data_IF_004510085216
#
_entry.id   IF_004510085216
#
_cell.length_a   1.000
_cell.length_b   1.000
_cell.length_c   1.000
_cell.angle_alpha   90.00
_cell.angle_beta   90.00
_cell.angle_gamma   90.00
#
_symmetry.space_group_name_H-M   'P 1'
#
loop_
_entity.id
_entity.type
_entity.pdbx_description
1 polymer ?
#
# COMPACT_ATOMS: atom_id res chain seq x y z
N UNK A 1 -0.77 4.05 18.66
CA UNK A 1 -0.01 2.68 18.43
C UNK A 1 0.84 2.54 16.91
N UNK A 2 1.90 2.27 17.28
CA UNK A 2 2.24 2.08 15.44
C UNK A 2 1.42 0.69 14.93
N UNK A 3 0.89 0.98 13.35
CA UNK A 3 0.19 -0.50 12.92
C UNK A 3 1.26 -1.60 13.01
N UNK A 4 0.51 -2.64 12.60
CA UNK A 4 1.57 -3.89 12.29
C UNK A 4 1.89 -3.83 11.16
N UNK A 5 3.25 -4.35 10.65
CA UNK A 5 4.10 -4.45 9.21
C UNK A 5 3.07 -5.60 8.99
N UNK A 6 3.15 -5.46 7.21
CA UNK A 6 2.96 -6.80 6.89
C UNK A 6 3.71 -8.19 6.97
N UNK A 7 4.59 -8.32 7.21
CA UNK A 7 5.48 -9.39 7.86
C UNK A 7 5.17 -9.65 9.09
N UNK A 8 4.51 -8.74 10.04
CA UNK A 8 3.85 -9.16 11.47
C UNK A 8 2.78 -9.72 11.28
N UNK A 9 1.93 -9.44 10.38
CA UNK A 9 0.24 -9.91 9.71
C UNK A 9 0.82 -11.48 9.20
N UNK A 10 1.76 -11.24 8.48
CA UNK A 10 1.75 -12.43 7.41
C UNK A 10 2.67 -14.12 8.42
N UNK A 11 3.68 -13.66 9.20
CA UNK A 11 4.21 -14.59 9.93
C UNK A 11 3.99 -14.70 11.67
N UNK A 12 3.51 -14.19 11.74
CA UNK A 12 3.35 -13.88 13.50
C UNK A 12 1.47 -14.76 13.67
N UNK A 13 1.61 -15.31 14.72
CA UNK A 13 0.48 -15.94 15.38
C UNK A 13 -0.27 -14.50 16.32
N UNK A 14 -1.29 -14.47 16.25
CA UNK A 14 -1.55 -13.34 17.01
C UNK A 14 -0.97 -13.30 18.62
N UNK A 15 -0.96 -14.31 19.42
CA UNK A 15 -0.22 -14.40 20.61
C UNK A 15 1.14 -13.74 20.87
N UNK A 16 2.18 -14.12 19.55
CA UNK A 16 3.28 -13.92 19.51
C UNK A 16 3.06 -12.36 18.78
N UNK A 17 2.34 -11.81 18.43
CA UNK A 17 2.50 -10.29 17.67
C UNK A 17 1.86 -9.71 19.24
N UNK A 18 0.86 -10.48 20.11
CA UNK A 18 0.59 -9.15 21.40
C UNK A 18 1.74 -9.43 22.18
N UNK A 19 2.45 -10.60 22.00
CA UNK A 19 3.87 -10.99 23.50
C UNK A 19 5.41 -9.85 22.70
N UNK A 20 5.23 -9.69 21.76
CA UNK A 20 6.32 -8.35 20.73
C UNK A 20 5.91 -7.28 21.40
N UNK A 21 4.48 -7.17 20.90
CA UNK A 21 4.53 -5.10 21.34
C UNK A 21 4.16 -4.94 22.80
N UNK A 22 4.09 -6.32 24.21
CA UNK A 22 4.33 -6.23 25.20
C UNK A 22 6.01 -5.83 25.47
N UNK A 23 7.06 -6.61 24.93
CA UNK A 23 8.47 -6.53 25.56
C UNK A 23 9.43 -5.00 24.97
N UNK A 24 8.59 -4.68 23.96
CA UNK A 24 8.91 -3.56 23.23
C UNK A 24 8.53 -2.60 24.30
N UNK A 25 7.38 -2.29 24.76
CA UNK A 25 6.70 -1.34 25.66
C UNK A 25 7.32 -1.26 26.90
N UNK A 26 7.67 -2.60 27.31
CA UNK A 26 8.72 -2.95 28.61
C UNK A 26 9.85 -2.37 28.23
N UNK A 27 10.66 -2.54 27.51
CA UNK A 27 11.62 -2.06 27.36
C UNK A 27 11.81 -0.36 27.15
N UNK A 28 11.28 0.31 26.60
CA UNK A 28 10.64 1.90 26.82
C UNK A 28 10.39 1.95 28.05
N UNK A 29 9.59 1.57 28.74
CA UNK A 29 9.59 1.65 30.55
C UNK A 29 11.04 1.75 30.80
N UNK A 30 11.19 0.28 30.95
CA UNK A 30 12.43 0.69 31.52
C UNK A 30 13.68 1.46 31.69
N UNK A 31 13.39 2.30 30.25
CA UNK A 31 14.87 3.38 30.01
C UNK A 31 14.40 4.30 30.89
N UNK A 32 12.82 4.78 30.74
CA UNK A 32 12.45 5.98 32.05
C UNK A 32 12.97 5.57 33.51
N UNK A 33 12.27 4.44 33.99
CA UNK A 33 12.55 3.76 35.23
C UNK A 33 14.20 4.33 35.83
N UNK A 34 14.63 3.75 34.67
CA UNK A 34 16.39 3.83 34.94
C UNK A 34 17.04 5.91 35.24
N UNK A 35 15.92 6.40 33.92
CA UNK A 35 16.60 7.63 34.39
C UNK A 35 16.15 8.36 35.51
N UNK A 36 14.74 8.18 35.97
CA UNK A 36 14.14 8.24 37.02
C UNK A 36 15.02 7.76 38.17
N UNK A 37 15.37 6.54 38.31
CA UNK A 37 15.99 5.97 39.81
C UNK A 37 17.75 6.43 39.73
N UNK A 38 18.35 7.06 38.81
CA UNK A 38 19.42 7.41 38.46
C UNK A 38 19.35 8.98 39.05
N UNK A 39 18.22 9.74 38.42
CA UNK A 39 18.11 10.76 39.25
C UNK A 39 18.11 10.88 41.05
N UNK A 40 16.81 10.24 41.32
CA UNK A 40 16.72 9.77 42.20
C UNK A 40 17.97 9.62 43.41
N UNK A 41 18.99 8.19 42.79
CA UNK A 41 20.13 7.89 42.95
C UNK A 41 21.33 9.22 43.14
N UNK A 42 21.49 9.95 42.56
CA UNK A 42 22.09 11.08 42.54
C UNK A 42 21.63 12.31 43.89
N UNK A 43 20.45 12.44 43.75
CA UNK A 43 19.89 13.05 44.48
C UNK A 43 20.36 12.59 46.18
N UNK A 44 20.04 11.48 46.44
CA UNK A 44 20.15 11.17 47.80
C UNK A 44 21.51 10.62 48.02
N UNK A 45 22.66 10.70 46.89
CA UNK A 45 23.73 10.65 47.22
C UNK A 45 24.65 11.82 47.72
N UNK A 46 23.87 13.03 47.12
CA UNK A 46 24.54 14.25 47.32
C UNK A 46 24.05 14.84 48.84
N UNK A 47 22.63 14.50 49.22
CA UNK A 47 21.63 14.70 50.68
C UNK A 47 22.67 13.89 51.91
N UNK A 48 23.22 12.29 51.13
CA UNK A 48 23.77 11.61 51.51
C UNK A 48 25.20 11.94 52.43
N UNK A 49 25.90 12.24 51.64
CA UNK A 49 27.45 13.10 51.66
C UNK A 49 27.71 14.28 52.82
N UNK A 50 26.28 14.99 52.58
CA UNK A 50 26.20 15.75 54.18
C UNK A 50 26.37 15.37 55.24
N UNK A 51 25.76 13.78 55.35
CA UNK A 51 25.72 13.37 56.56
C UNK A 51 26.59 12.29 57.35
N UNK A 52 26.95 11.09 56.37
CA UNK A 52 27.69 10.01 56.36
C UNK A 52 28.58 9.60 55.16
N UNK A 53 29.94 9.41 55.28
CA UNK A 53 30.74 9.23 53.44
C UNK A 53 30.32 7.78 53.66
N UNK A 54 30.04 6.63 54.12
CA UNK A 54 29.86 5.38 53.96
C UNK A 54 28.82 5.01 52.90
N UNK A 55 27.87 5.56 53.17
CA UNK A 55 26.92 5.81 52.39
C UNK A 55 26.98 5.92 50.41
N UNK A 56 28.09 6.68 50.36
CA UNK A 56 28.79 6.87 49.03
C UNK A 56 29.57 5.61 48.09
N UNK A 57 29.90 4.72 49.07
CA UNK A 57 30.49 3.40 48.48
C UNK A 57 29.48 2.79 47.79
N UNK A 58 28.06 2.50 48.65
CA UNK A 58 27.11 1.48 48.11
C UNK A 58 26.22 2.15 46.94
N UNK A 59 25.92 3.94 46.73
CA UNK A 59 25.30 4.39 46.23
C UNK A 59 26.30 4.69 44.60
N UNK A 60 27.21 4.80 44.62
CA UNK A 60 27.99 4.91 43.41
C UNK A 60 27.54 3.39 42.30
N UNK A 61 28.15 2.30 42.62
CA UNK A 61 28.01 1.25 42.06
C UNK A 61 26.51 0.89 41.66
N UNK A 62 25.49 1.53 42.16
CA UNK A 62 24.19 1.66 41.52
C UNK A 62 23.36 2.51 40.92
N UNK A 63 24.24 3.26 40.89
CA UNK A 63 24.10 4.57 39.89
C UNK A 63 24.66 4.34 38.57
N UNK A 64 25.83 3.50 38.39
CA UNK A 64 26.56 3.32 37.63
C UNK A 64 26.27 2.16 36.52
N UNK A 65 25.79 0.96 37.42
CA UNK A 65 24.58 -0.07 36.98
C UNK A 65 23.74 0.74 36.23
N UNK A 66 22.93 1.45 36.75
CA UNK A 66 21.76 1.62 36.33
C UNK A 66 22.01 2.72 34.91
N UNK A 67 23.43 3.73 34.68
CA UNK A 67 24.10 4.56 33.76
C UNK A 67 24.15 3.32 32.93
N UNK A 68 25.02 2.36 33.03
CA UNK A 68 24.82 1.26 31.98
C UNK A 68 24.15 0.27 31.18
N UNK A 69 23.21 0.10 32.09
CA UNK A 69 21.95 -0.53 31.79
C UNK A 69 20.80 0.42 30.75
N UNK A 70 21.28 1.82 31.26
CA UNK A 70 19.98 2.59 30.37
C UNK A 70 20.98 2.97 28.74
N UNK A 71 22.24 3.16 28.79
CA UNK A 71 23.02 2.94 27.63
C UNK A 71 22.93 1.93 26.89
N UNK A 72 22.78 0.67 27.54
CA UNK A 72 22.52 -0.67 26.41
C UNK A 72 21.39 -0.53 26.07
N UNK A 73 20.01 -0.49 26.83
CA UNK A 73 19.00 -0.55 26.41
C UNK A 73 18.51 0.76 25.17
N UNK A 74 18.95 2.11 25.93
CA UNK A 74 19.68 3.10 24.06
C UNK A 74 19.79 2.47 22.78
N UNK A 75 20.80 2.00 23.33
CA UNK A 75 21.82 1.05 22.03
C UNK A 75 20.70 0.22 21.28
N UNK A 76 20.09 -1.01 21.72
CA UNK A 76 19.42 -1.85 21.39
C UNK A 76 18.73 -0.66 20.16
N UNK A 77 17.88 0.05 20.79
CA UNK A 77 16.84 0.99 19.63
C UNK A 77 17.82 1.31 18.91
N UNK A 78 18.94 1.81 18.62
CA UNK A 78 19.48 2.51 17.33
C UNK A 78 20.44 1.67 16.51
N UNK A 79 21.01 0.63 16.73
CA UNK A 79 21.54 -0.17 16.38
C UNK A 79 21.27 -1.10 15.13
N UNK A 80 20.78 -0.82 13.93
CA UNK A 80 20.80 -1.78 12.72
C UNK A 80 22.14 -1.39 11.94
N UNK A 81 23.28 -1.54 12.66
CA UNK A 81 24.58 -1.55 11.89
C UNK A 81 25.60 -1.74 13.05
N UNK A 82 26.95 -2.08 12.63
CA UNK A 82 27.90 -2.90 13.32
C UNK A 82 28.77 -1.49 13.56
N UNK A 83 28.86 -0.90 15.09
CA UNK A 83 30.38 -0.25 15.32
C UNK A 83 31.04 -0.81 16.52
N UNK A 84 32.16 -1.38 16.28
CA UNK A 84 33.42 -2.41 16.56
C UNK A 84 33.50 -2.38 18.17
N UNK A 85 33.89 -1.37 18.86
CA UNK A 85 34.37 -1.33 19.81
C UNK A 85 33.95 -1.34 20.92
N UNK A 86 33.29 -0.67 21.62
CA UNK A 86 32.06 -0.76 22.67
C UNK A 86 30.84 -1.74 22.31
N UNK A 87 30.60 -1.87 21.45
CA UNK A 87 29.55 -3.13 21.34
C UNK A 87 29.95 -4.67 21.87
N UNK A 88 31.15 -5.09 22.10
CA UNK A 88 31.97 -5.78 22.69
C UNK A 88 31.59 -5.95 24.27
N UNK A 89 31.95 -5.34 24.60
CA UNK A 89 32.26 -5.16 26.03
C UNK A 89 30.41 -5.37 26.67
N UNK A 90 29.70 -4.55 25.98
CA UNK A 90 28.20 -5.16 26.15
C UNK A 90 27.28 -5.88 25.52
N UNK A 91 28.22 -6.70 24.80
CA UNK A 91 27.84 -8.22 23.66
C UNK A 91 26.75 -8.94 24.90
N UNK A 92 27.45 -9.68 25.99
CA UNK A 92 27.00 -10.06 26.93
C UNK A 92 25.49 -9.74 27.63
N UNK A 93 25.24 -8.53 28.05
CA UNK A 93 24.30 -7.91 28.36
C UNK A 93 23.11 -7.51 27.30
N UNK A 94 23.49 -7.57 26.18
CA UNK A 94 22.60 -6.77 25.01
C UNK A 94 22.30 -8.63 24.35
N UNK A 95 22.64 -9.70 25.00
CA UNK A 95 22.32 -10.96 24.54
C UNK A 95 21.19 -11.70 25.13
N UNK A 96 21.48 -11.24 26.66
CA UNK A 96 20.15 -11.34 28.07
C UNK A 96 19.18 -10.50 27.49
N UNK A 97 19.17 -9.05 26.79
CA UNK A 97 17.96 -8.41 26.87
C UNK A 97 17.40 -8.73 25.33
N UNK A 98 18.14 -8.81 24.43
CA UNK A 98 17.41 -9.04 23.05
C UNK A 98 16.77 -10.58 23.49
N UNK A 99 17.42 -11.99 23.91
CA UNK A 99 17.07 -13.39 23.89
C UNK A 99 15.49 -13.29 24.60
N UNK A 100 16.06 -12.43 25.99
CA UNK A 100 14.80 -12.87 27.17
C UNK A 100 14.66 -11.40 27.60
N UNK A 101 13.92 -10.77 26.89
CA UNK A 101 13.73 -9.31 27.60
C UNK A 101 13.55 -8.94 28.63
N UNK A 102 12.09 -9.69 29.31
CA UNK A 102 10.84 -10.16 30.18
C UNK A 102 12.02 -10.75 31.65
N UNK A 103 13.11 -11.65 31.34
CA UNK A 103 13.82 -11.76 32.84
C UNK A 103 14.81 -10.45 32.66
N UNK A 104 15.50 -9.64 31.66
CA UNK A 104 16.14 -9.34 31.93
C UNK A 104 15.77 -7.68 32.56
N UNK A 105 14.44 -7.31 32.92
CA UNK A 105 13.71 -6.38 32.83
C UNK A 105 13.59 -7.06 34.77
N UNK A 106 12.99 -8.29 34.67
CA UNK A 106 12.48 -9.14 36.24
C UNK A 106 14.12 -8.74 36.92
N UNK A 107 14.93 -9.10 36.38
CA UNK A 107 16.40 -9.29 37.07
C UNK A 107 16.89 -7.62 37.32
N UNK A 108 16.46 -6.75 36.55
CA UNK A 108 17.07 -5.39 36.76
C UNK A 108 16.17 -4.92 38.04
N UNK A 109 14.74 -5.03 38.21
CA UNK A 109 13.95 -4.81 39.30
C UNK A 109 14.46 -5.15 40.49
N UNK A 110 14.57 -6.76 40.40
CA UNK A 110 14.82 -7.41 41.57
C UNK A 110 16.57 -7.08 42.04
N UNK A 111 17.36 -6.76 41.41
CA UNK A 111 18.35 -6.40 41.61
C UNK A 111 18.36 -4.59 42.35
N UNK A 112 17.91 -3.71 41.51
CA UNK A 112 17.72 -2.78 41.85
C UNK A 112 17.21 -2.33 43.54
N UNK A 113 16.06 -3.49 43.45
CA UNK A 113 15.46 -3.64 44.77
C UNK A 113 16.56 -4.19 45.55
N UNK A 114 16.99 -5.34 45.38
CA UNK A 114 17.87 -5.51 46.66
C UNK A 114 18.68 -4.82 46.93
N UNK A 115 19.84 -4.18 46.12
CA UNK A 115 20.82 -2.82 46.03
C UNK A 115 20.37 -2.06 46.89
N UNK A 116 19.08 -1.84 46.67
CA UNK A 116 18.23 -0.93 47.63
C UNK A 116 17.97 -1.31 49.10
N UNK A 117 18.08 -2.55 49.10
CA UNK A 117 17.37 -2.96 50.44
C UNK A 117 18.94 -3.14 50.98
N UNK A 118 20.02 -3.67 50.60
CA UNK A 118 21.25 -3.66 51.31
C UNK A 118 21.67 -2.34 51.54
N UNK A 119 21.47 -1.32 51.06
CA UNK A 119 21.73 0.07 51.05
C UNK A 119 21.08 0.39 52.63
N UNK A 120 20.06 0.23 52.39
CA UNK A 120 19.16 0.76 53.65
C UNK A 120 19.04 -0.50 54.75
N UNK A 121 19.41 -1.46 54.99
CA UNK A 121 19.66 -2.56 55.76
C UNK A 121 19.79 -1.99 57.18
N UNK A 122 21.27 -0.75 56.97
CA UNK A 122 22.13 -0.21 58.30
C UNK A 122 21.21 1.05 58.69
N UNK A 123 19.68 0.83 58.32
CA UNK A 123 18.88 2.02 58.59
C UNK A 123 17.50 2.47 57.92
N UNK A 124 16.60 2.61 58.80
CA UNK A 124 15.40 3.06 59.24
C UNK A 124 14.50 3.68 57.52
N UNK A 125 14.95 2.26 56.52
CA UNK A 125 14.67 2.78 55.24
C UNK A 125 13.51 1.74 54.06
N UNK A 126 13.39 0.66 54.75
CA UNK A 126 12.61 -0.91 53.83
C UNK A 126 11.61 -0.51 53.71
N UNK A 127 10.19 0.91 54.33
CA UNK A 127 8.91 0.71 54.14
C UNK A 127 8.93 1.78 52.76
N UNK A 128 9.85 3.12 52.54
CA UNK A 128 9.59 4.28 51.82
C UNK A 128 10.08 3.25 50.51
N UNK A 129 10.89 2.15 50.17
CA UNK A 129 11.68 1.61 48.92
C UNK A 129 10.01 0.45 48.47
N UNK A 130 9.80 -0.24 49.41
CA UNK A 130 8.56 -0.93 49.46
C UNK A 130 7.24 -0.11 48.02
N UNK A 131 7.28 0.27 49.32
CA UNK A 131 6.20 1.54 48.66
C UNK A 131 6.34 1.79 47.28
N UNK A 132 7.72 2.26 47.14
CA UNK A 132 7.91 3.05 45.69
C UNK A 132 7.43 1.66 44.59
N UNK A 133 8.66 0.34 45.20
CA UNK A 133 8.34 -0.20 43.96
C UNK A 133 6.52 -1.04 44.11
N UNK A 134 6.05 -0.50 44.69
CA UNK A 134 4.41 -0.88 44.79
C UNK A 134 3.91 0.18 43.26
N UNK A 135 4.42 1.34 43.44
CA UNK A 135 4.19 2.02 42.07
C UNK A 135 5.02 2.18 40.59
N UNK A 136 5.67 2.01 41.12
CA UNK A 136 6.82 1.23 39.79
C UNK A 136 6.77 0.03 38.89
N UNK A 137 5.76 -0.60 39.33
CA UNK A 137 5.71 -2.49 38.38
C UNK A 137 4.27 -2.33 37.99
N UNK A 138 3.41 -1.24 38.52
CA UNK A 138 2.05 -1.73 37.65
C UNK A 138 2.19 -1.25 36.08
N UNK A 139 3.23 0.05 35.79
CA UNK A 139 3.40 0.35 34.73
C UNK A 139 3.68 -0.58 33.73
N UNK A 140 4.28 -1.67 34.09
CA UNK A 140 4.72 -2.50 32.86
C UNK A 140 3.97 -3.57 32.98
N UNK A 141 4.12 -3.89 31.27
CA UNK A 141 3.77 -5.12 30.79
C UNK A 141 3.92 -6.13 31.13
N UNK A 142 3.43 -6.65 32.04
CA UNK A 142 3.92 -8.26 32.43
C UNK A 142 3.11 -9.02 32.81
N UNK A 143 3.63 -10.52 32.46
CA UNK A 143 2.86 -11.62 32.94
C UNK A 143 1.67 -11.53 34.22
N UNK A 144 1.10 -12.29 34.33
CA UNK A 144 -0.04 -12.07 35.49
C UNK A 144 1.11 -13.27 36.85
N UNK A 145 1.75 -14.12 36.33
CA UNK A 145 2.73 -15.25 36.97
C UNK A 145 3.57 -13.94 37.60
N UNK A 146 4.25 -13.23 36.84
CA UNK A 146 5.97 -12.21 36.88
C UNK A 146 5.04 -11.46 38.04
N UNK A 147 3.96 -10.60 37.75
CA UNK A 147 3.67 -9.72 38.59
C UNK A 147 3.12 -10.45 40.03
N UNK A 148 2.47 -11.20 40.73
CA UNK A 148 2.38 -12.04 41.61
C UNK A 148 3.95 -12.48 42.14
N UNK A 149 4.74 -13.24 41.06
CA UNK A 149 6.28 -13.38 42.07
C UNK A 149 6.88 -12.00 42.73
N UNK A 150 7.06 -11.10 42.04
CA UNK A 150 7.21 -9.82 42.23
C UNK A 150 6.98 -9.15 43.50
N UNK A 151 5.07 -8.84 43.18
CA UNK A 151 4.52 -8.53 44.70
C UNK A 151 4.77 -9.07 45.58
N UNK A 152 4.54 -10.83 45.71
CA UNK A 152 4.56 -11.69 46.59
C UNK A 152 5.79 -12.03 47.57
N UNK A 153 6.70 -11.36 46.49
CA UNK A 153 8.23 -11.99 47.05
C UNK A 153 8.07 -10.84 48.17
N UNK A 154 7.78 -9.25 47.25
CA UNK A 154 8.07 -8.37 48.71
C UNK A 154 7.27 -8.15 49.59
N UNK A 155 5.90 -8.69 49.48
CA UNK A 155 5.21 -8.94 51.04
C UNK A 155 5.16 -9.87 51.35
N UNK A 156 6.10 -11.21 50.95
CA UNK A 156 6.78 -12.45 51.69
C UNK A 156 7.75 -11.81 52.45
N UNK A 157 8.76 -11.12 51.97
CA UNK A 157 9.93 -10.49 52.39
C UNK A 157 9.44 -9.71 53.42
N UNK A 158 8.76 -8.71 53.78
CA UNK A 158 8.13 -7.73 54.33
C UNK A 158 7.55 -8.79 56.01
N UNK A 159 6.71 -9.67 55.92
CA UNK A 159 5.91 -10.67 56.72
C UNK A 159 7.17 -11.04 57.34
N UNK A 160 8.28 -11.61 56.88
CA UNK A 160 9.02 -12.85 57.32
C UNK A 160 10.22 -11.86 58.30
N UNK A 161 10.31 -10.34 57.78
CA UNK A 161 11.08 -9.13 58.50
C UNK A 161 10.60 -8.97 59.95
N UNK A 162 9.04 -8.67 59.64
CA UNK A 162 8.12 -8.24 60.98
C UNK A 162 8.07 -9.93 62.21
N UNK A 163 8.12 -10.87 61.27
CA UNK A 163 8.26 -12.09 62.27
C UNK A 163 8.97 -12.62 63.12
N UNK A 164 10.64 -11.97 62.47
CA UNK A 164 12.14 -12.20 62.99
C UNK A 164 12.23 -10.77 63.90
N UNK A 165 11.26 -9.65 64.07
CA UNK A 165 11.23 -8.98 65.02
C UNK A 165 12.31 -8.22 64.62
N UNK A 166 12.60 -7.76 62.98
CA UNK A 166 13.73 -6.77 62.26
C UNK A 166 13.05 -5.88 62.41
N UNK A 167 13.57 -4.30 62.43
CA UNK A 167 12.81 -3.14 62.39
C UNK A 167 12.36 -3.06 61.21
N UNK A 168 11.09 -2.51 61.37
CA UNK A 168 10.54 -2.37 59.30
C UNK A 168 10.58 -1.27 59.38
N UNK A 169 10.12 -0.41 60.39
CA UNK A 169 9.71 1.32 60.91
C UNK A 169 10.89 2.19 61.87
N UNK A 170 10.73 3.20 61.49
CA UNK A 170 11.51 3.79 62.47
C UNK A 170 10.60 3.94 63.63
N UNK A 171 11.39 3.96 64.80
CA UNK A 171 10.53 3.72 66.76
C UNK A 171 9.55 4.42 66.92
N UNK A 172 8.90 5.04 66.24
CA UNK A 172 7.87 6.14 66.85
C UNK A 172 6.19 5.61 66.31
N UNK A 173 6.38 4.94 65.34
CA UNK A 173 5.20 4.17 64.27
C UNK A 173 4.31 3.34 64.80
N UNK A 174 3.31 2.46 65.05
CA UNK A 174 3.29 1.73 64.97
C UNK A 174 3.03 0.78 63.80
N UNK A 175 3.66 -0.33 64.18
CA UNK A 175 4.80 -1.25 63.48
C UNK A 175 3.54 -1.75 62.30
N UNK A 176 2.18 -2.40 63.14
CA UNK A 176 1.14 -3.03 62.87
C UNK A 176 0.38 -2.41 61.44
N UNK A 177 -0.20 -1.17 61.87
CA UNK A 177 -0.37 -0.35 60.59
C UNK A 177 0.48 0.26 59.49
N UNK A 178 1.46 0.42 59.85
CA UNK A 178 2.23 0.13 58.59
C UNK A 178 2.98 -0.75 58.10
N UNK A 179 2.86 -2.04 58.04
CA UNK A 179 2.73 -3.39 57.37
C UNK A 179 1.54 -3.64 56.50
N UNK A 180 0.38 -2.98 57.18
CA UNK A 180 -1.16 -3.37 56.58
C UNK A 180 -1.16 -2.26 55.53
N UNK A 181 -0.80 -1.36 55.80
CA UNK A 181 -0.48 0.08 54.69
C UNK A 181 0.01 -0.66 53.32
N UNK A 182 1.24 -1.03 53.89
CA UNK A 182 2.48 -1.71 52.68
C UNK A 182 1.43 -2.86 51.49
N UNK A 183 1.33 -3.97 52.71
CA UNK A 183 0.36 -4.98 51.95
C UNK A 183 -0.50 -4.59 51.22
N UNK A 184 -1.42 -3.39 51.79
CA UNK A 184 -2.76 -3.07 50.80
C UNK A 184 -2.26 -2.65 49.68
N UNK A 185 -1.36 -1.60 49.92
CA UNK A 185 -0.79 -0.76 48.84
C UNK A 185 -0.16 -1.87 47.27
N UNK A 186 0.34 -2.86 48.17
CA UNK A 186 1.15 -4.16 46.97
C UNK A 186 -0.57 -4.72 46.18
N UNK A 187 -1.37 -5.28 46.86
CA UNK A 187 -2.54 -6.19 46.55
C UNK A 187 -3.24 -5.13 45.70
N UNK A 188 -3.47 -3.93 46.07
CA UNK A 188 -3.80 -2.82 45.16
C UNK A 188 -3.54 -2.63 43.86
N UNK A 189 -2.06 -2.45 44.15
CA UNK A 189 -1.23 -2.36 42.52
C UNK A 189 -1.03 -3.73 41.61
N UNK A 190 -1.21 -4.76 42.19
CA UNK A 190 -1.60 -6.39 41.69
C UNK A 190 -3.33 -6.35 41.25
N UNK A 191 -3.80 -5.55 41.70
CA UNK A 191 -5.22 -5.95 41.26
C UNK A 191 -5.23 -4.90 39.87
N UNK A 192 -4.69 -4.01 39.94
CA UNK A 192 -5.10 -3.01 38.80
C UNK A 192 -3.75 -3.13 37.93
N UNK A 193 -2.90 -3.82 37.91
CA UNK A 193 -1.70 -4.23 36.75
C UNK A 193 -2.30 -5.79 36.29
N UNK A 194 -3.27 -6.60 36.89
CA UNK A 194 -3.44 -7.28 36.51
C UNK A 194 -4.84 -6.73 35.29
N UNK A 195 -5.37 -6.53 35.92
CA UNK A 195 -6.85 -5.70 35.20
C UNK A 195 -6.59 -4.94 33.94
N UNK A 196 -5.47 -3.83 34.06
CA UNK A 196 -5.15 -3.39 32.49
C UNK A 196 -4.11 -3.84 31.81
N UNK A 197 -3.30 -4.83 32.43
CA UNK A 197 -2.48 -5.77 31.68
C UNK A 197 -3.69 -6.75 30.44
N UNK A 198 -4.68 -7.28 31.22
CA UNK A 198 -5.44 -7.78 30.73
C UNK A 198 -6.64 -6.91 29.71
N UNK A 199 -6.94 -5.65 30.05
CA UNK A 199 -7.67 -5.24 28.80
C UNK A 199 -6.43 -4.55 27.66
N UNK A 200 -5.53 -4.28 28.19
CA UNK A 200 -4.63 -3.82 26.52
C UNK A 200 -4.39 -5.46 25.92
N UNK A 201 -4.07 -6.64 26.66
CA UNK A 201 -3.80 -7.67 25.20
C UNK A 201 -5.16 -7.84 24.59
N UNK A 202 -6.39 -7.79 25.21
CA UNK A 202 -7.54 -8.16 24.47
C UNK A 202 -7.70 -6.84 23.45
N UNK A 203 -7.31 -5.24 23.47
CA UNK A 203 -7.28 -4.69 22.65
C UNK A 203 -6.34 -4.56 21.49
N UNK A 204 -5.22 -4.69 21.92
CA UNK A 204 -4.29 -5.44 20.61
C UNK A 204 -4.33 -6.72 19.87
N UNK A 205 -4.78 -7.54 20.54
CA UNK A 205 -5.33 -9.40 19.85
C UNK A 205 -6.30 -8.10 18.87
N UNK A 206 -7.05 -7.52 19.20
CA UNK A 206 -8.76 -7.08 18.27
C UNK A 206 -8.12 -6.17 17.09
N UNK A 207 -7.04 -5.07 17.28
CA UNK A 207 -6.21 -4.70 16.58
C UNK A 207 -5.46 -5.25 15.23
N UNK A 208 -4.67 -6.72 16.05
CA UNK A 208 -4.23 -7.64 15.23
C UNK A 208 -4.76 -8.58 14.53
N UNK A 209 -6.10 -9.07 15.12
CA UNK A 209 -7.01 -9.78 14.03
C UNK A 209 -7.56 -8.85 12.85
N UNK A 210 -8.01 -7.90 13.49
CA UNK A 210 -8.89 -6.91 12.40
C UNK A 210 -7.85 -6.47 11.36
N UNK A 211 -6.40 -5.80 11.45
CA UNK A 211 -5.83 -5.71 10.74
C UNK A 211 -5.31 -7.18 9.38
N UNK A 212 -4.85 -8.48 9.97
CA UNK A 212 -4.71 -9.04 9.57
C UNK A 212 -6.17 -9.64 8.90
N UNK A 213 -7.30 -9.74 9.37
CA UNK A 213 -8.47 -9.92 8.04
C UNK A 213 -8.75 -8.46 6.84
N UNK A 214 -8.60 -8.13 7.04
CA UNK A 214 -8.18 -6.20 6.20
C UNK A 214 -7.07 -6.75 4.86
N UNK A 215 -6.30 -7.18 5.36
CA UNK A 215 -5.31 -7.39 4.53
C UNK A 215 -5.06 -8.91 3.59
N UNK A 216 -6.32 -9.87 4.50
CA UNK A 216 -6.69 -10.86 3.57
C UNK A 216 -8.05 -10.47 2.77
N UNK A 217 -8.45 -9.53 2.77
CA UNK A 217 -9.60 -9.60 2.14
C UNK A 217 -8.81 -8.41 0.71
N UNK A 218 -7.94 -7.55 1.30
CA UNK A 218 -6.74 -6.97 0.01
C UNK A 218 -6.19 -8.10 -1.02
N UNK A 219 -5.62 -8.30 -0.39
CA UNK A 219 -4.87 -9.69 -1.23
C UNK A 219 -6.67 -10.53 -2.53
N UNK A 220 -7.55 -10.50 -1.47
CA UNK A 220 -8.28 -11.50 -2.50
C UNK A 220 -9.30 -10.69 -3.59
N UNK A 221 -9.10 -9.38 -3.18
CA UNK A 221 -9.96 -8.56 -4.08
C UNK A 221 -8.55 -8.03 -5.19
N UNK A 222 -7.33 -8.04 -4.80
CA UNK A 222 -6.19 -8.27 -5.75
C UNK A 222 -6.67 -8.91 -6.94
N UNK A 223 -6.36 -10.08 -5.93
CA UNK A 223 -6.47 -11.96 -7.18
C UNK A 223 -8.00 -11.44 -7.74
N UNK A 224 -9.41 -11.13 -7.56
CA UNK A 224 -10.52 -11.19 -8.34
C UNK A 224 -10.24 -9.93 -9.45
N UNK A 225 -9.01 -9.11 -9.06
CA UNK A 225 -9.13 -7.82 -10.25
C UNK A 225 -8.05 -8.49 -11.02
N UNK A 226 -7.11 -8.80 -10.96
CA UNK A 226 -6.06 -9.70 -11.79
C UNK A 226 -6.70 -10.97 -12.48
N UNK A 227 -7.64 -11.40 -12.09
CA UNK A 227 -8.12 -12.14 -13.01
C UNK A 227 -9.13 -11.91 -13.72
N UNK A 228 -10.11 -10.85 -13.57
CA UNK A 228 -11.01 -9.55 -14.37
C UNK A 228 -10.17 -9.42 -15.74
N UNK A 229 -8.70 -8.88 -14.87
CA UNK A 229 -8.07 -8.59 -16.40
C UNK A 229 -7.89 -9.14 -16.94
N UNK A 230 -7.55 -10.40 -16.86
CA UNK A 230 -6.54 -11.27 -17.53
C UNK A 230 -7.91 -11.65 -18.83
N UNK A 231 -9.66 -12.05 -18.25
CA UNK A 231 -10.16 -12.17 -19.00
C UNK A 231 -10.31 -10.91 -20.05
N UNK A 232 -10.38 -10.37 -19.62
CA UNK A 232 -10.84 -8.47 -20.50
C UNK A 232 -9.86 -8.58 -21.68
N UNK A 233 -8.49 -8.78 -21.50
CA UNK A 233 -7.35 -9.25 -22.07
C UNK A 233 -7.54 -10.32 -23.66
N UNK A 234 -8.02 -11.63 -22.76
CA UNK A 234 -8.52 -12.19 -23.64
C UNK A 234 -9.41 -12.06 -24.77
N UNK A 235 -10.21 -10.95 -24.49
CA UNK A 235 -11.65 -10.37 -25.41
C UNK A 235 -10.84 -9.83 -26.35
N UNK A 236 -9.68 -9.05 -26.45
CA UNK A 236 -8.92 -8.17 -27.37
C UNK A 236 -8.65 -9.30 -28.38
N UNK A 237 -8.49 -8.88 -29.95
CA UNK A 237 -8.37 -9.78 -30.67
C UNK A 237 -6.95 -10.42 -30.18
N UNK A 238 -6.17 -11.72 -31.01
CA UNK A 238 -5.01 -12.00 -31.02
C UNK A 238 -3.86 -11.40 -31.90
N UNK A 239 -4.89 -10.92 -32.45
CA UNK A 239 -3.92 -9.91 -34.26
C UNK A 239 -5.15 -9.88 -35.08
N UNK A 240 -4.17 -8.92 -36.02
CA UNK A 240 -5.42 -8.65 -37.09
C UNK A 240 -5.20 -9.64 -38.28
N UNK A 241 -6.31 -10.21 -38.83
CA UNK A 241 -6.78 -10.96 -39.72
C UNK A 241 -5.78 -10.88 -40.77
N UNK A 242 -5.14 -11.51 -41.75
CA UNK A 242 -4.41 -11.28 -42.88
C UNK A 242 -5.43 -10.89 -43.74
N UNK A 243 -4.88 -9.61 -44.48
CA UNK A 243 -5.48 -8.33 -45.68
C UNK A 243 -4.20 -8.55 -46.28
N UNK A 244 -4.24 -9.23 -47.76
CA UNK A 244 -3.13 -8.78 -48.36
C UNK A 244 -2.93 -7.39 -48.88
N UNK A 245 -3.70 -6.06 -48.76
CA UNK A 245 -3.50 -5.23 -49.17
C UNK A 245 -3.35 -3.75 -48.02
N UNK A 246 -3.31 -4.72 -46.97
CA UNK A 246 -3.13 -3.76 -45.40
C UNK A 246 -2.23 -4.70 -44.60
N UNK A 247 -1.49 -3.50 -43.83
CA UNK A 247 -0.13 -3.76 -42.90
C UNK A 247 -0.80 -3.27 -41.32
N UNK A 248 -1.44 -3.99 -40.90
CA UNK A 248 -2.33 -3.70 -39.60
C UNK A 248 -1.39 -4.01 -38.10
N UNK A 249 -1.35 -3.00 -37.19
CA UNK A 249 -0.41 -3.14 -35.95
C UNK A 249 -1.27 -2.73 -35.17
N UNK A 250 -1.50 -2.82 -33.79
CA UNK A 250 -2.25 -2.75 -32.73
C UNK A 250 -1.67 -2.55 -31.50
N UNK A 251 -2.08 -1.51 -30.35
CA UNK A 251 -1.91 -1.88 -29.22
C UNK A 251 -2.70 -1.28 -27.79
N UNK A 252 -2.58 -1.77 -26.69
CA UNK A 252 -2.93 -1.66 -26.00
C UNK A 252 -2.66 -1.90 -24.75
N UNK A 253 -2.93 -0.50 -23.83
CA UNK A 253 -1.49 -0.85 -22.46
C UNK A 253 -2.66 -0.21 -21.45
N UNK A 254 -3.34 -1.30 -20.44
CA UNK A 254 -4.28 -0.21 -19.52
C UNK A 254 -3.46 0.18 -18.40
N UNK A 255 -4.07 1.41 -18.11
CA UNK A 255 -3.18 2.07 -16.69
C UNK A 255 -3.74 1.17 -15.56
N UNK A 256 -4.94 0.82 -15.49
CA UNK A 256 -5.37 -0.03 -14.23
C UNK A 256 -5.48 -1.36 -14.36
N UNK A 257 -5.94 -2.11 -13.59
CA UNK A 257 -6.03 -3.52 -13.18
C UNK A 257 -7.54 -4.56 -14.31
N UNK A 258 -7.95 -3.19 -14.75
CA UNK A 258 -9.18 -3.28 -15.77
C UNK A 258 -9.39 -1.73 -16.42
N UNK A 259 -9.05 -1.84 -17.72
CA UNK A 259 -9.21 -1.09 -18.55
C UNK A 259 -10.42 -0.72 -19.17
N UNK A 260 -10.70 0.58 -19.68
CA UNK A 260 -11.79 1.13 -20.80
C UNK A 260 -12.24 1.53 -22.04
N UNK A 261 -10.76 0.90 -22.55
CA UNK A 261 -9.79 1.04 -24.17
C UNK A 261 -10.55 -0.50 -24.39
N UNK A 262 -11.05 -0.35 -26.12
CA UNK A 262 -10.91 -1.39 -26.68
C UNK A 262 -10.79 -1.51 -28.35
N UNK A 263 -10.03 -2.41 -28.58
CA UNK A 263 -10.24 -2.02 -30.32
C UNK A 263 -10.24 -4.01 -30.72
N UNK A 264 -10.93 -3.96 -31.85
CA UNK A 264 -11.61 -5.20 -32.36
C UNK A 264 -11.39 -5.31 -34.36
N UNK A 265 -11.06 -6.73 -34.65
CA UNK A 265 -11.37 -6.41 -36.37
C UNK A 265 -12.11 -7.56 -36.90
N UNK A 266 -13.24 -7.07 -37.97
CA UNK A 266 -14.11 -7.84 -38.22
C UNK A 266 -14.08 -8.07 -39.58
N UNK A 267 -13.40 -9.19 -40.27
CA UNK A 267 -13.79 -9.43 -41.84
C UNK A 267 -14.80 -9.30 -42.08
N UNK A 268 -15.37 -8.76 -43.13
CA UNK A 268 -16.22 -8.74 -44.17
C UNK A 268 -16.17 -8.87 -45.21
N UNK A 269 -17.47 -9.47 -46.29
CA UNK A 269 -17.47 -9.79 -47.26
C UNK A 269 -16.83 -8.98 -48.30
N UNK A 270 -16.41 -9.65 -49.62
CA UNK A 270 -15.64 -9.13 -50.41
C UNK A 270 -14.35 -8.41 -50.03
N UNK A 271 -13.69 -9.54 -49.10
CA UNK A 271 -12.08 -8.80 -48.78
C UNK A 271 -11.74 -7.60 -47.46
N UNK A 272 -13.46 -6.57 -47.26
CA UNK A 272 -13.10 -5.61 -46.45
C UNK A 272 -13.14 -5.92 -45.06
N UNK A 273 -12.65 -5.27 -44.57
CA UNK A 273 -12.16 -5.38 -42.97
C UNK A 273 -12.89 -4.05 -41.95
N UNK A 274 -13.77 -4.37 -41.03
CA UNK A 274 -14.12 -3.84 -40.14
C UNK A 274 -13.01 -3.45 -38.96
N UNK A 275 -12.50 -1.95 -38.34
CA UNK A 275 -11.72 -2.05 -37.71
C UNK A 275 -12.51 -0.71 -36.49
N UNK A 276 -12.75 -1.14 -35.16
CA UNK A 276 -13.30 -0.64 -34.19
C UNK A 276 -12.80 -0.33 -33.16
N UNK A 277 -12.49 1.00 -32.68
CA UNK A 277 -11.70 1.29 -31.54
C UNK A 277 -12.85 2.07 -30.34
N UNK A 278 -12.50 1.70 -29.44
CA UNK A 278 -13.82 2.44 -28.51
C UNK A 278 -13.04 2.39 -26.90
N UNK A 279 -13.67 3.45 -26.27
CA UNK A 279 -12.91 3.54 -25.05
C UNK A 279 -14.69 3.90 -23.91
N UNK A 280 -14.83 3.37 -22.70
CA UNK A 280 -15.60 3.55 -21.86
C UNK A 280 -15.06 4.44 -21.09
N UNK A 281 -15.86 5.97 -20.89
CA UNK A 281 -15.87 6.65 -19.77
C UNK A 281 -15.40 6.19 -18.10
N UNK A 282 -14.07 6.27 -17.96
CA UNK A 282 -14.06 6.05 -16.85
C UNK A 282 -12.88 5.00 -16.94
N UNK A 283 -12.52 4.32 -15.82
CA UNK A 283 -11.92 2.87 -15.37
C UNK A 283 -12.42 1.82 -14.35
N UNK A 284 -11.87 1.12 -14.55
CA UNK A 284 -12.15 -0.12 -13.44
C UNK A 284 -13.31 -1.30 -14.22
N UNK A 285 -13.92 -2.10 -12.98
CA UNK A 285 -14.45 -3.34 -13.18
C UNK A 285 -15.89 -2.77 -13.75
N UNK A 286 -16.28 -2.02 -13.75
CA UNK A 286 -17.31 -1.34 -14.28
C UNK A 286 -17.49 -0.62 -15.61
N UNK A 287 -16.69 -0.43 -16.14
CA UNK A 287 -16.15 -0.09 -17.88
C UNK A 287 -15.54 -1.52 -18.35
N UNK A 288 -14.59 -2.11 -17.57
CA UNK A 288 -14.68 -3.87 -18.12
C UNK A 288 -15.98 -4.51 -18.56
N UNK A 289 -16.77 -4.60 -17.71
CA UNK A 289 -18.17 -4.88 -17.71
C UNK A 289 -18.59 -4.55 -18.62
N UNK A 290 -19.01 -3.10 -19.00
CA UNK A 290 -19.76 -2.34 -20.40
C UNK A 290 -19.15 -2.91 -21.17
N UNK A 291 -17.80 -2.32 -21.56
CA UNK A 291 -16.96 -2.71 -22.63
C UNK A 291 -16.93 -4.59 -22.72
N UNK A 292 -17.09 -5.64 -21.94
CA UNK A 292 -17.62 -7.14 -22.80
C UNK A 292 -19.05 -6.84 -23.21
N UNK A 293 -19.98 -6.34 -22.49
CA UNK A 293 -21.20 -6.14 -23.50
C UNK A 293 -21.39 -5.61 -24.57
N UNK A 294 -20.85 -4.01 -25.46
CA UNK A 294 -19.94 -3.41 -25.92
C UNK A 294 -19.88 -4.37 -26.96
N UNK A 295 -18.62 -5.20 -26.91
CA UNK A 295 -18.23 -6.34 -27.83
C UNK A 295 -18.54 -7.47 -28.39
N UNK A 296 -19.83 -8.37 -27.16
CA UNK A 296 -20.71 -9.31 -27.14
C UNK A 296 -21.77 -8.59 -28.42
N UNK A 297 -22.20 -7.35 -28.26
CA UNK A 297 -23.06 -7.02 -29.22
C UNK A 297 -22.61 -6.65 -30.23
N UNK A 298 -21.10 -6.10 -30.36
CA UNK A 298 -20.25 -5.83 -31.77
C UNK A 298 -20.64 -7.28 -32.62
N UNK A 299 -19.79 -8.19 -31.99
CA UNK A 299 -19.52 -9.79 -32.30
C UNK A 299 -21.33 -10.45 -32.70
N UNK A 300 -22.48 -10.12 -32.31
CA UNK A 300 -23.47 -10.22 -33.01
C UNK A 300 -23.76 -9.42 -34.37
N UNK A 301 -23.48 -8.26 -34.23
CA UNK A 301 -24.49 -7.50 -35.01
C UNK A 301 -22.47 -7.67 -36.12
N UNK A 302 -22.12 -8.16 -35.89
CA UNK A 302 -20.56 -8.37 -37.05
C UNK A 302 -20.92 -8.37 -38.67
N UNK A 303 -22.38 -8.80 -38.69
CA UNK A 303 -22.73 -9.39 -40.12
C UNK A 303 -23.70 -8.20 -40.64
N UNK A 304 -24.03 -6.94 -39.85
CA UNK A 304 -24.80 -5.69 -40.07
C UNK A 304 -23.84 -4.19 -40.03
N UNK A 305 -22.33 -4.91 -39.96
CA UNK A 305 -21.32 -3.31 -39.94
C UNK A 305 -21.24 -2.96 -41.28
N UNK A 306 -21.83 -3.34 -42.49
CA UNK A 306 -21.59 -2.87 -43.48
C UNK A 306 -22.49 -1.19 -43.29
N UNK A 307 -23.84 -1.63 -42.81
CA UNK A 307 -24.35 -0.39 -42.56
C UNK A 307 -23.55 0.52 -40.69
N UNK A 308 -23.03 0.79 -40.51
CA UNK A 308 -21.79 0.94 -39.57
C UNK A 308 -23.23 2.22 -38.48
N UNK A 309 -24.01 2.72 -39.48
CA UNK A 309 -24.93 3.76 -38.29
C UNK A 309 -25.53 3.58 -37.76
N UNK A 310 -26.52 2.14 -38.52
CA UNK A 310 -27.47 1.34 -38.04
C UNK A 310 -26.44 0.29 -36.78
N UNK A 311 -25.78 -0.26 -36.58
CA UNK A 311 -25.00 -0.45 -35.50
C UNK A 311 -24.87 0.19 -34.57
N UNK A 312 -24.24 1.82 -34.50
CA UNK A 312 -24.18 2.22 -33.70
C UNK A 312 -25.78 2.79 -33.20
N UNK A 313 -26.95 3.08 -33.95
CA UNK A 313 -27.89 3.18 -32.89
C UNK A 313 -28.45 2.05 -32.30
N UNK A 314 -27.80 0.61 -32.46
CA UNK A 314 -28.47 -0.31 -31.79
C UNK A 314 -27.60 -0.78 -30.50
N UNK A 315 -26.13 0.03 -30.48
CA UNK A 315 -25.31 -0.21 -29.64
C UNK A 315 -25.50 1.06 -28.62
N UNK A 316 -26.25 2.54 -29.01
CA UNK A 316 -26.19 3.66 -28.37
C UNK A 316 -27.83 2.72 -27.44
N UNK A 317 -29.03 1.92 -28.15
CA UNK A 317 -29.73 1.28 -27.41
C UNK A 317 -29.20 0.67 -26.21
N UNK A 318 -28.52 -0.60 -26.16
CA UNK A 318 -27.68 -1.10 -25.68
C UNK A 318 -27.25 -0.90 -24.61
N UNK A 319 -26.27 0.54 -24.74
CA UNK A 319 -25.24 1.38 -23.55
C UNK A 319 -26.45 1.79 -22.76
N UNK A 320 -27.76 2.50 -23.29
CA UNK A 320 -28.44 2.81 -22.11
C UNK A 320 -29.12 2.27 -21.53
N UNK A 321 -29.48 1.06 -21.91
CA UNK A 321 -30.51 0.22 -21.31
C UNK A 321 -29.34 -0.40 -20.29
N UNK A 322 -28.18 -0.99 -20.15
CA UNK A 322 -27.16 -1.32 -19.32
C UNK A 322 -26.74 -0.49 -18.55
N UNK A 323 -25.89 0.62 -19.07
CA UNK A 323 -25.14 1.58 -18.02
C UNK A 323 -26.08 2.11 -17.30
N UNK A 324 -27.49 2.60 -17.51
CA UNK A 324 -28.63 3.32 -16.70
C UNK A 324 -28.11 4.35 -16.88
N UNK A 325 -27.35 5.48 -17.54
CA UNK A 325 -27.27 6.90 -17.95
C UNK A 325 -25.78 7.12 -16.85
N UNK A 326 -25.12 6.14 -16.15
CA UNK A 326 -24.00 6.71 -15.56
C UNK A 326 -22.91 6.09 -16.28
N UNK A 327 -22.77 5.68 -17.88
CA UNK A 327 -21.75 5.74 -18.30
C UNK A 327 -21.71 5.95 -19.74
N UNK A 328 -20.89 6.45 -20.22
CA UNK A 328 -21.07 6.52 -21.88
C UNK A 328 -19.43 5.75 -22.19
N UNK A 329 -19.82 5.54 -23.57
CA UNK A 329 -18.89 4.82 -24.45
C UNK A 329 -18.81 5.44 -25.84
N UNK A 330 -17.52 5.90 -25.98
CA UNK A 330 -17.11 6.34 -27.05
C UNK A 330 -16.04 5.18 -28.13
N UNK A 331 -17.33 5.59 -29.81
CA UNK A 331 -16.51 4.42 -30.63
C UNK A 331 -16.48 5.02 -32.11
N UNK A 332 -15.36 4.84 -32.68
CA UNK A 332 -15.03 4.86 -33.81
C UNK A 332 -15.42 3.36 -34.90
N UNK A 333 -15.84 2.90 -35.92
CA UNK A 333 -15.75 2.06 -37.13
C UNK A 333 -15.39 2.65 -38.14
N UNK A 334 -14.27 1.78 -38.41
CA UNK A 334 -13.94 2.09 -39.95
C UNK A 334 -13.56 1.07 -41.12
N UNK A 335 -14.67 1.01 -41.88
CA UNK A 335 -14.85 -0.14 -42.84
C UNK A 335 -13.54 0.21 -44.00
N UNK A 336 -12.78 -0.40 -44.26
CA UNK A 336 -11.34 -0.58 -45.22
C UNK A 336 -12.14 -1.40 -46.74
N UNK A 337 -12.08 -0.99 -47.54
CA UNK A 337 -12.84 -1.47 -48.62
C UNK A 337 -11.78 -1.72 -49.61
N UNK A 338 -11.34 -2.53 -50.45
CA UNK A 338 -9.87 -2.60 -51.24
C UNK A 338 -10.31 -2.87 -52.51
N UNK A 339 -11.64 -2.65 -53.16
CA UNK A 339 -12.16 -2.94 -54.38
C UNK A 339 -11.95 -1.54 -54.54
N UNK A 340 -13.16 -0.84 -53.76
CA UNK A 340 -13.30 1.26 -53.80
C UNK A 340 -12.45 1.91 -53.44
N UNK A 341 -11.22 1.47 -52.75
CA UNK A 341 -9.73 1.88 -51.88
C UNK A 341 -10.14 3.37 -51.13
N UNK A 342 -11.37 2.78 -50.27
CA UNK A 342 -11.53 4.28 -49.47
C UNK A 342 -12.03 3.30 -48.09
N UNK A 343 -11.67 4.34 -47.00
CA UNK A 343 -12.28 3.87 -45.86
C UNK A 343 -13.12 4.72 -45.77
N UNK A 344 -14.73 4.12 -45.07
CA UNK A 344 -15.60 4.60 -44.64
C UNK A 344 -15.72 4.98 -43.10
N UNK A 345 -15.68 5.97 -42.59
CA UNK A 345 -15.32 6.11 -40.78
C UNK A 345 -16.60 6.66 -40.35
N UNK A 346 -17.41 6.00 -39.58
CA UNK A 346 -18.33 5.98 -38.32
C UNK A 346 -18.17 6.40 -37.40
N UNK A 347 -18.39 7.51 -36.54
CA UNK A 347 -17.95 8.00 -35.10
C UNK A 347 -19.17 8.58 -34.61
N UNK A 348 -18.92 7.57 -33.06
CA UNK A 348 -19.91 7.67 -31.83
C UNK A 348 -19.12 8.53 -30.89
N UNK A 349 -18.69 10.19 -30.91
CA UNK A 349 -17.83 10.89 -29.68
C UNK A 349 -16.52 10.33 -29.50
N UNK A 350 -16.20 9.32 -30.31
CA UNK A 350 -15.13 9.00 -30.40
C UNK A 350 -14.05 9.84 -31.17
N UNK A 351 -12.11 9.71 -30.37
CA UNK A 351 -11.44 10.89 -31.29
C UNK A 351 -11.36 10.83 -32.29
N UNK A 352 -10.97 11.80 -33.52
CA UNK A 352 -11.11 11.87 -34.97
C UNK A 352 -10.11 10.69 -35.07
N UNK A 353 -9.95 9.89 -36.59
CA UNK A 353 -9.05 9.14 -36.85
C UNK A 353 -8.31 10.30 -37.79
N UNK A 354 -6.78 9.92 -37.65
CA UNK A 354 -5.85 10.67 -37.98
C UNK A 354 -5.26 10.00 -39.33
N UNK A 355 -5.39 10.51 -40.45
CA UNK A 355 -5.18 9.94 -42.11
C UNK A 355 -3.94 10.76 -42.60
N UNK A 356 -2.77 9.90 -42.56
CA UNK A 356 -1.44 10.28 -43.37
C UNK A 356 -1.58 9.99 -44.53
N UNK A 357 -1.30 10.85 -45.83
CA UNK A 357 -1.22 10.98 -46.88
C UNK A 357 -0.12 11.77 -47.78
N UNK A 358 -0.26 11.15 -48.81
CA UNK A 358 1.23 12.57 -49.94
C UNK A 358 0.72 13.62 -49.13
N UNK A 359 0.17 14.54 -49.01
CA UNK A 359 0.09 16.02 -48.43
C UNK A 359 -0.08 16.34 -46.98
N UNK A 360 0.28 15.30 -46.68
CA UNK A 360 0.94 15.56 -45.03
C UNK A 360 -0.85 14.74 -43.94
N UNK A 361 -0.62 15.40 -43.24
CA UNK A 361 -2.09 14.49 -41.76
C UNK A 361 -3.10 15.67 -42.02
N UNK A 362 -4.55 14.11 -42.18
CA UNK A 362 -5.68 15.21 -41.67
C UNK A 362 -6.73 14.46 -41.26
N UNK A 363 -6.98 15.13 -40.14
CA UNK A 363 -8.19 14.39 -38.94
C UNK A 363 -9.47 14.37 -39.87
N UNK A 364 -9.77 13.23 -39.51
CA UNK A 364 -11.46 12.74 -39.97
C UNK A 364 -12.67 13.61 -38.54
N UNK A 365 -12.49 14.62 -38.58
CA UNK A 365 -13.20 14.86 -37.44
C UNK A 365 -14.90 14.84 -37.68
N UNK A 366 -15.59 13.75 -37.34
CA UNK A 366 -16.95 13.84 -37.09
C UNK A 366 -17.84 14.01 -35.75
N UNK A 367 -18.02 15.17 -35.75
CA UNK A 367 -18.58 15.34 -34.40
C UNK A 367 -19.66 14.85 -33.89
N UNK A 368 -20.26 13.97 -33.15
CA UNK A 368 -21.21 13.37 -32.46
C UNK A 368 -21.18 12.69 -31.19
N UNK A 369 -22.11 12.54 -30.45
CA UNK A 369 -22.39 12.30 -29.50
C UNK A 369 -22.08 10.89 -28.75
N UNK A 370 -21.13 10.55 -28.05
CA UNK A 370 -21.03 9.23 -27.44
C UNK A 370 -22.15 8.36 -27.29
N UNK A 371 -21.71 6.97 -27.15
CA UNK A 371 -23.12 5.94 -26.90
C UNK A 371 -23.43 6.22 -25.43
N UNK A 372 -24.71 5.96 -25.47
CA UNK A 372 -25.05 6.15 -24.27
C UNK A 372 -26.02 6.93 -23.58
N UNK A 373 -25.77 8.24 -24.22
CA UNK A 373 -26.47 9.66 -24.34
C UNK A 373 -28.14 9.44 -24.85
N UNK A 374 -28.91 10.60 -24.12
CA UNK A 374 -30.33 10.07 -24.11
C UNK A 374 -30.87 11.16 -25.37
N UNK A 375 -29.88 11.50 -26.02
CA UNK A 375 -30.12 12.88 -27.00
C UNK A 375 -30.53 11.66 -28.24
N UNK A 376 -31.11 11.78 -29.27
CA UNK A 376 -31.51 11.52 -30.61
C UNK A 376 -29.88 11.62 -31.15
N UNK A 377 -28.80 10.52 -30.92
CA UNK A 377 -27.82 10.44 -31.56
C UNK A 377 -27.84 10.26 -33.22
N UNK A 378 -26.97 12.21 -33.93
CA UNK A 378 -26.59 11.99 -35.34
C UNK A 378 -25.33 11.44 -35.03
N UNK A 379 -25.08 10.56 -35.54
CA UNK A 379 -23.29 9.70 -35.62
C UNK A 379 -23.36 10.06 -37.33
N UNK A 380 -21.93 10.68 -37.40
CA UNK A 380 -21.32 11.08 -38.31
C UNK A 380 -20.21 9.99 -39.26
N UNK A 381 -20.67 10.37 -40.35
CA UNK A 381 -20.37 8.93 -41.90
C UNK A 381 -19.64 9.85 -42.48
N UNK A 382 -18.50 9.43 -43.43
CA UNK A 382 -17.12 10.18 -43.99
C UNK A 382 -16.27 8.96 -44.69
N UNK A 383 -16.83 9.08 -46.09
CA UNK A 383 -15.32 8.39 -46.90
C UNK A 383 -14.42 9.22 -47.15
N UNK A 384 -13.40 8.54 -47.14
CA UNK A 384 -11.84 9.18 -47.43
C UNK A 384 -11.51 7.96 -48.62
N UNK A 385 -11.03 8.36 -49.56
CA UNK A 385 -10.06 7.81 -50.25
C UNK A 385 -8.83 7.39 -49.75
N UNK A 386 -8.33 6.12 -49.99
CA UNK A 386 -7.05 5.40 -49.58
C UNK A 386 -6.53 5.48 -51.15
N UNK A 387 -4.94 6.09 -50.73
CA UNK A 387 -4.02 5.69 -51.58
C UNK A 387 -2.87 4.66 -51.20
N UNK A 388 -1.86 4.28 -52.08
CA UNK A 388 -0.89 3.31 -51.43
C UNK A 388 -0.09 4.08 -50.66
N UNK A 389 0.38 3.52 -49.36
CA UNK A 389 1.48 4.25 -48.59
C UNK A 389 0.80 5.04 -47.57
N UNK A 390 -0.62 4.99 -47.76
CA UNK A 390 -1.60 6.27 -46.89
C UNK A 390 -1.78 4.91 -45.22
N UNK A 391 -1.48 5.70 -44.21
CA UNK A 391 -1.86 5.23 -42.46
C UNK A 391 -2.96 6.13 -42.05
N UNK A 392 -3.45 5.44 -41.76
CA UNK A 392 -4.62 5.39 -40.87
C UNK A 392 -4.25 5.25 -39.46
N UNK A 393 -4.46 6.19 -38.39
CA UNK A 393 -4.08 6.29 -36.70
C UNK A 393 -5.48 6.39 -36.08
N UNK A 394 -6.27 5.34 -35.94
CA UNK A 394 -7.32 5.19 -34.77
C UNK A 394 -6.65 5.28 -33.45
N UNK A 395 -7.14 5.53 -32.57
CA UNK A 395 -6.41 6.01 -31.07
C UNK A 395 -7.43 6.34 -30.09
N UNK A 396 -7.09 6.06 -28.99
CA UNK A 396 -8.02 6.59 -27.62
C UNK A 396 -7.81 8.10 -27.09
N UNK A 397 -7.96 8.57 -26.24
CA UNK A 397 -7.62 9.93 -25.67
C UNK A 397 -6.47 9.48 -24.77
N UNK A 398 -6.05 8.31 -24.19
CA UNK A 398 -5.04 8.41 -23.53
C UNK A 398 -3.76 8.27 -24.11
N UNK A 399 -4.00 8.25 -25.39
CA UNK A 399 -2.44 8.87 -25.96
C UNK A 399 -2.27 10.25 -26.42
N UNK A 400 -3.18 10.91 -26.73
CA UNK A 400 -2.97 12.76 -26.82
C UNK A 400 -3.15 13.01 -25.69
N UNK A 401 -4.22 12.97 -24.40
CA UNK A 401 -3.99 13.65 -23.31
C UNK A 401 -3.06 13.08 -22.11
N UNK A 402 -2.30 11.83 -22.59
CA UNK A 402 -1.19 11.90 -21.93
C UNK A 402 -0.38 12.87 -21.38
N UNK A 403 0.17 12.83 -20.07
CA UNK A 403 0.58 14.01 -19.73
C UNK A 403 2.34 13.67 -19.09
N UNK A 404 2.92 15.07 -19.62
CA UNK A 404 4.54 15.15 -19.05
C UNK A 404 4.34 15.08 -17.18
N UNK A 405 5.78 15.29 -16.89
CA UNK A 405 6.43 15.48 -15.67
C UNK A 405 5.55 16.41 -14.83
N UNK A 406 5.47 17.86 -16.11
CA UNK A 406 4.68 18.87 -15.14
C UNK A 406 2.78 19.14 -15.63
N UNK A 407 2.49 18.08 -16.22
CA UNK A 407 1.05 18.14 -15.97
C UNK A 407 0.30 18.86 -17.24
N UNK A 408 1.52 19.10 -18.66
CA UNK A 408 1.17 19.64 -19.21
C UNK A 408 0.31 18.09 -20.55
N UNK A 409 -0.34 18.50 -21.46
CA UNK A 409 -1.10 17.22 -22.60
C UNK A 409 0.04 16.88 -23.40
N UNK A 410 -0.03 15.78 -23.77
CA UNK A 410 0.50 15.48 -25.30
C UNK A 410 0.31 16.22 -26.59
N UNK A 411 -1.54 16.34 -26.46
CA UNK A 411 -1.57 17.21 -27.90
C UNK A 411 -1.92 16.51 -28.98
N UNK A 412 -3.10 16.82 -29.85
CA UNK A 412 -3.50 16.03 -30.79
C UNK A 412 -2.86 16.32 -32.08
N UNK A 413 -1.97 17.82 -31.93
CA UNK A 413 -1.13 18.47 -32.90
C UNK A 413 -0.02 17.70 -32.69
N UNK A 414 1.14 17.63 -31.69
CA UNK A 414 1.41 17.16 -31.53
C UNK A 414 2.00 15.65 -32.32
N UNK A 415 0.58 14.94 -31.84
CA UNK A 415 -0.11 13.40 -32.14
C UNK A 415 0.35 13.45 -34.31
N UNK A 416 -0.40 14.13 -34.55
CA UNK A 416 -0.31 14.17 -35.62
C UNK A 416 1.29 14.71 -36.43
N UNK A 417 1.77 16.11 -35.62
CA UNK A 417 3.16 15.78 -36.21
C UNK A 417 4.29 14.81 -35.90
N UNK A 418 3.93 14.30 -35.08
CA UNK A 418 4.71 12.80 -34.94
C UNK A 418 4.40 11.77 -36.27
N UNK A 419 3.40 12.02 -36.37
CA UNK A 419 2.91 11.19 -37.28
C UNK A 419 3.31 11.17 -38.64
N UNK A 420 3.54 12.56 -39.07
CA UNK A 420 3.89 13.22 -40.35
C UNK A 420 5.47 13.20 -40.20
N UNK A 421 6.30 13.00 -39.32
CA UNK A 421 7.23 12.37 -39.33
C UNK A 421 7.76 11.35 -39.77
N UNK A 422 7.25 10.40 -39.43
CA UNK A 422 7.28 8.96 -39.50
C UNK A 422 7.56 8.50 -41.21
N UNK A 423 8.72 8.00 -41.66
CA UNK A 423 8.83 8.12 -42.92
C UNK A 423 7.69 6.73 -43.41
N UNK A 424 7.07 7.08 -44.92
CA UNK A 424 6.26 6.63 -45.64
C UNK A 424 6.15 5.10 -45.79
N UNK A 425 7.78 4.88 -46.10
CA UNK A 425 7.76 3.45 -46.63
C UNK A 425 7.71 2.60 -45.03
N UNK A 426 7.94 2.91 -43.89
CA UNK A 426 7.71 2.30 -43.11
C UNK A 426 6.66 1.25 -42.78
N UNK A 427 6.80 -0.09 -42.14
CA UNK A 427 5.49 -1.02 -41.47
C UNK A 427 4.76 -0.35 -40.42
N UNK A 428 3.70 -1.15 -40.24
CA UNK A 428 2.46 -0.51 -39.28
C UNK A 428 3.15 -0.73 -38.08
N UNK A 429 4.34 -1.69 -37.75
CA UNK A 429 4.84 -2.12 -36.26
C UNK A 429 5.83 -0.46 -36.27
N UNK A 430 6.71 -0.09 -36.88
CA UNK A 430 7.72 0.38 -37.03
C UNK A 430 7.22 1.84 -36.97
N UNK A 431 5.80 2.19 -37.46
CA UNK A 431 5.10 3.82 -37.59
C UNK A 431 4.53 3.47 -35.61
N UNK A 432 3.99 2.83 -35.41
CA UNK A 432 3.41 2.46 -34.04
C UNK A 432 4.80 2.52 -33.19
N UNK A 433 6.16 2.06 -33.23
CA UNK A 433 6.80 1.77 -32.16
C UNK A 433 7.76 3.51 -32.19
N UNK A 434 7.92 4.21 -33.19
CA UNK A 434 8.16 5.48 -33.71
C UNK A 434 7.09 6.70 -33.12
N UNK A 435 5.77 6.59 -32.94
CA UNK A 435 4.86 7.08 -32.16
C UNK A 435 5.42 6.86 -30.44
N UNK A 436 5.41 5.91 -30.02
CA UNK A 436 5.81 5.26 -28.70
C UNK A 436 6.67 5.86 -28.15
N UNK A 437 8.28 6.24 -29.22
CA UNK A 437 8.83 6.57 -28.90
C UNK A 437 8.78 8.45 -28.51
N UNK A 438 7.92 8.84 -29.26
CA UNK A 438 7.99 9.98 -29.60
C UNK A 438 7.23 10.22 -27.64
N UNK A 439 5.99 9.59 -27.91
CA UNK A 439 5.10 10.23 -26.70
C UNK A 439 5.93 9.59 -25.41
N UNK A 440 6.32 8.45 -25.20
CA UNK A 440 7.36 7.75 -24.09
C UNK A 440 8.61 9.48 -23.50
N UNK A 441 8.98 9.61 -25.03
CA UNK A 441 10.32 11.06 -24.61
C UNK A 441 9.59 12.11 -24.13
N UNK A 442 8.16 12.63 -24.85
CA UNK A 442 7.59 13.52 -24.19
C UNK A 442 7.10 13.15 -22.34
N UNK A 443 6.83 12.31 -22.42
CA UNK A 443 6.34 11.73 -20.89
C UNK A 443 7.42 11.97 -19.78
N UNK A 444 8.63 11.89 -19.87
CA UNK A 444 9.53 11.73 -18.97
C UNK A 444 9.24 11.06 -18.11
N UNK A 445 9.14 10.10 -17.62
CA UNK A 445 8.49 9.39 -16.56
C UNK A 445 7.39 9.61 -15.91
N UNK A 446 6.65 10.41 -16.43
CA UNK A 446 5.19 10.76 -15.62
C UNK A 446 4.91 9.29 -15.60
N UNK A 447 3.56 9.30 -14.65
CA UNK A 447 2.95 7.66 -14.40
C UNK A 447 1.89 7.68 -15.36
N UNK A 448 1.57 6.57 -16.24
CA UNK A 448 0.16 6.74 -17.17
C UNK A 448 -1.17 6.95 -16.07
N UNK A 449 -1.97 7.84 -16.85
CA UNK A 449 -3.07 8.20 -16.09
C UNK A 449 -4.45 7.39 -16.41
N UNK A 450 -4.27 7.02 -18.06
CA UNK A 450 -5.36 6.44 -18.61
C UNK A 450 -4.93 5.32 -19.60
N UNK A 451 -6.19 4.54 -19.99
CA UNK A 451 -5.39 3.42 -20.89
C UNK A 451 -5.05 4.07 -22.35
N UNK A 452 -4.37 3.18 -22.80
CA UNK A 452 -3.86 3.77 -23.86
C UNK A 452 -3.45 2.96 -25.55
N UNK A 453 -4.36 3.50 -26.32
CA UNK A 453 -4.91 2.06 -27.06
C UNK A 453 -4.86 3.01 -27.92
N UNK A 454 -4.49 2.54 -29.87
CA UNK A 454 -4.63 2.63 -31.19
C UNK A 454 -4.40 1.68 -31.76
N UNK A 455 -4.59 1.89 -32.77
CA UNK A 455 -4.40 0.90 -34.22
C UNK A 455 -3.89 1.73 -35.20
N UNK A 456 -2.58 1.47 -35.81
CA UNK A 456 -2.10 1.52 -36.87
C UNK A 456 -2.67 0.84 -38.26
N UNK A 457 -3.05 1.35 -39.11
CA UNK A 457 -3.43 0.82 -40.43
C UNK A 457 -2.64 1.24 -41.87
N UNK A 458 -2.03 1.05 -41.99
CA UNK A 458 -1.19 1.07 -43.25
C UNK A 458 -1.89 0.54 -44.73
N UNK A 459 -1.90 1.34 -46.01
CA UNK A 459 -2.22 0.44 -47.29
C UNK A 459 -1.12 0.06 -47.92
N UNK A 460 -1.14 -0.88 -48.15
CA UNK A 460 -0.27 -1.28 -49.64
C UNK A 460 -0.64 -1.00 -50.38
N UNK A 461 0.89 -1.61 -51.46
CA UNK A 461 0.87 -1.41 -52.76
C UNK A 461 0.17 -1.90 -53.75
N UNK A 462 -0.12 -3.42 -53.01
CA UNK A 462 -0.83 -4.51 -53.92
C UNK A 462 -1.91 -3.95 -53.87
N UNK A 463 -2.37 -4.20 -54.80
CA UNK A 463 -4.59 -4.61 -55.24
C UNK A 463 -4.71 -6.14 -54.64
N UNK A 464 -5.56 -6.30 -54.13
CA UNK A 464 -6.21 -8.29 -53.50
C UNK A 464 -6.16 -8.57 -55.05
N UNK A 465 -5.50 -9.44 -55.17
CA UNK A 465 -5.12 -10.55 -56.28
C UNK A 465 -6.79 -11.39 -56.16
N UNK A 466 -7.56 -11.53 -57.32
CA UNK A 466 -8.58 -11.89 -57.09
C UNK A 466 -8.78 -13.63 -56.79
#
# INVERSE_FOLDING_TARGET
MQPFSLDELSQLSPEQAVANRFDVSNLNKARWFLVLYALAAAGGTIAASIGDPRRFAILVPNLLFALVFFFALRRWRLSRGPDEGFDRALEPVRRLIVGHPRAAIVTLLVALLLSTLLATLGLDGLIPLLVIAGYFVPPFRMRPVERLLIHGSLVLGLLLAALLGLPVAEKKTDDTGTVAAVVSNHVFALIVGLATSRRRRREILAIFIAAQASTKDQLRMRQELDYAREIQLAMLPAGCPPQGWLDICSLSWPATEVGGDYYDYFPLDAGRLAVVVGDVAGHGMASGLLLAGVRSCLTILATELDQPLAVLAKLNHMVQQTARRRKLVTLAIVILDPVRRIATVANAGHPPVLVRNAAGVAEVALPSLPLGTQLDPHFGLREVPLEAEDVLLLHSDGLYEGEDRFGEPYGLERLAESLAQVPRELEATAVRDALLADFAIFQGGAPQRDDLTFVVVKVGADRPTD
#
